data_IF_256140219149
#
_entry.id   IF_256140219149
#
_cell.length_a   1.000
_cell.length_b   1.000
_cell.length_c   1.000
_cell.angle_alpha   90.00
_cell.angle_beta   90.00
_cell.angle_gamma   90.00
#
_symmetry.space_group_name_H-M   'P 1'
#
loop_
_entity.id
_entity.type
_entity.pdbx_description
1 polymer ?
#
# COMPACT_ATOMS: atom_id res chain seq x y z
N UNK A 1 4.32 -6.58 -5.82
CA UNK A 1 4.78 -5.82 -6.57
C UNK A 1 4.23 -6.07 -8.19
N UNK A 2 4.01 -7.58 -8.23
CA UNK A 2 3.34 -7.94 -9.66
C UNK A 2 1.91 -7.80 -9.83
N UNK A 3 1.14 -7.60 -8.28
CA UNK A 3 -0.20 -7.13 -8.51
C UNK A 3 -0.34 -5.76 -9.22
N UNK A 4 0.61 -4.69 -8.36
CA UNK A 4 0.54 -3.17 -8.85
C UNK A 4 0.93 -3.15 -10.35
N UNK A 5 1.70 -3.57 -10.74
CA UNK A 5 2.48 -3.53 -11.74
C UNK A 5 1.44 -3.75 -12.92
N UNK A 6 0.89 -5.34 -12.92
CA UNK A 6 -0.80 -5.82 -13.62
C UNK A 6 -1.65 -5.13 -13.95
N UNK A 7 -2.08 -4.19 -12.61
CA UNK A 7 -3.10 -3.67 -12.59
C UNK A 7 -2.58 -2.24 -13.58
N UNK A 8 -1.61 -1.63 -13.45
CA UNK A 8 -1.02 0.09 -14.01
C UNK A 8 -1.07 -0.67 -15.68
N UNK A 9 -0.61 -1.71 -15.88
CA UNK A 9 -0.45 -2.25 -17.55
C UNK A 9 -1.67 -2.35 -18.21
N UNK A 10 -2.67 -3.32 -17.37
CA UNK A 10 -4.23 -3.24 -17.61
C UNK A 10 -5.05 -2.12 -17.68
N UNK A 11 -4.82 -0.82 -17.17
CA UNK A 11 -5.12 0.34 -17.43
C UNK A 11 -4.60 1.08 -18.30
N UNK A 12 -3.63 0.26 -18.88
CA UNK A 12 -3.11 1.50 -19.87
C UNK A 12 -1.76 2.02 -19.49
N UNK A 13 -1.76 2.35 -18.20
CA UNK A 13 -0.58 3.45 -17.94
C UNK A 13 0.63 2.78 -18.52
N UNK A 14 1.32 4.24 -18.90
CA UNK A 14 3.06 3.97 -20.08
C UNK A 14 3.47 4.91 -19.86
N UNK A 15 4.25 5.01 -20.33
CA UNK A 15 5.48 6.22 -20.90
C UNK A 15 4.85 7.52 -21.13
N UNK A 16 5.38 8.62 -20.23
CA UNK A 16 4.32 10.13 -20.44
C UNK A 16 3.36 10.14 -19.46
N UNK A 17 2.72 9.05 -18.92
CA UNK A 17 1.99 9.10 -17.94
C UNK A 17 2.31 9.36 -16.34
N UNK A 18 1.95 10.46 -15.72
CA UNK A 18 2.22 10.16 -14.16
C UNK A 18 1.14 9.99 -13.34
N UNK A 19 1.89 9.32 -12.30
CA UNK A 19 1.26 8.47 -11.19
C UNK A 19 1.45 8.73 -9.79
N UNK A 20 0.45 9.79 -9.22
CA UNK A 20 1.02 9.95 -8.31
C UNK A 20 0.79 9.02 -6.94
N UNK A 21 1.76 8.70 -5.97
CA UNK A 21 2.40 7.64 -5.16
C UNK A 21 2.88 8.43 -3.72
N UNK A 22 2.60 8.21 -2.59
CA UNK A 22 2.66 8.77 -1.30
C UNK A 22 4.27 8.15 -1.11
N UNK A 23 5.16 9.44 -0.40
CA UNK A 23 6.54 9.21 -0.29
C UNK A 23 6.84 8.44 0.68
N UNK A 24 6.00 8.04 1.99
CA UNK A 24 6.27 6.58 2.64
C UNK A 24 5.42 5.34 1.81
N UNK A 25 6.06 4.37 1.83
CA UNK A 25 5.71 3.40 1.48
C UNK A 25 6.83 1.97 1.33
N UNK A 26 6.66 1.09 0.69
CA UNK A 26 7.18 0.21 0.64
C UNK A 26 7.79 -0.04 -1.20
N UNK A 27 8.82 0.41 -1.83
CA UNK A 27 9.21 0.40 -2.90
C UNK A 27 8.26 -0.08 -4.18
N UNK A 28 7.97 -1.44 -3.65
CA UNK A 28 6.93 -1.93 -4.83
C UNK A 28 5.88 -0.74 -5.29
N UNK A 29 5.60 0.04 -4.78
CA UNK A 29 4.47 1.19 -5.06
C UNK A 29 5.12 1.91 -6.30
N UNK A 30 5.97 2.37 -5.79
CA UNK A 30 6.80 3.26 -7.05
C UNK A 30 7.67 2.68 -8.23
N UNK A 31 8.27 1.30 -7.88
CA UNK A 31 8.37 0.33 -8.77
C UNK A 31 7.85 0.04 -9.49
N UNK A 32 6.52 -0.23 -9.31
CA UNK A 32 5.50 -0.75 -10.69
C UNK A 32 4.66 0.34 -11.14
N UNK A 33 5.32 1.59 -10.69
CA UNK A 33 4.80 3.03 -12.15
C UNK A 33 6.32 3.33 -12.95
N UNK A 34 7.31 2.97 -12.23
CA UNK A 34 8.78 3.06 -13.24
C UNK A 34 8.47 1.54 -14.09
N UNK A 35 8.26 0.64 -13.61
CA UNK A 35 8.24 -0.92 -14.58
C UNK A 35 7.49 -0.28 -16.06
N UNK A 36 5.76 0.57 -15.58
CA UNK A 36 5.32 1.04 -16.79
C UNK A 36 6.05 2.36 -17.55
N UNK A 37 7.12 2.51 -17.20
CA UNK A 37 8.14 3.70 -17.88
C UNK A 37 7.49 4.72 -17.69
N UNK A 38 6.70 5.06 -16.69
CA UNK A 38 5.68 6.24 -16.37
C UNK A 38 6.24 6.41 -15.38
N UNK A 39 5.60 7.90 -15.10
CA UNK A 39 6.48 9.26 -14.09
C UNK A 39 6.14 9.19 -13.26
N UNK A 40 6.48 8.39 -11.83
CA UNK A 40 6.11 8.45 -10.37
C UNK A 40 5.74 10.18 -9.66
N UNK A 41 4.85 10.85 -9.55
CA UNK A 41 5.00 11.65 -8.72
C UNK A 41 4.44 11.87 -7.25
N UNK A 42 5.56 12.11 -6.48
CA UNK A 42 5.51 12.02 -4.95
C UNK A 42 5.23 12.95 -4.07
N UNK A 43 4.27 12.39 -3.58
CA UNK A 43 3.25 13.02 -2.30
C UNK A 43 3.83 12.70 -1.08
N UNK A 44 3.19 14.02 -0.45
CA UNK A 44 3.39 14.28 0.93
C UNK A 44 2.46 13.08 1.68
N UNK A 45 2.48 12.73 2.92
CA UNK A 45 1.57 11.96 3.63
C UNK A 45 0.96 12.94 4.88
N UNK A 46 0.35 12.32 5.38
CA UNK A 46 -1.23 13.10 6.39
C UNK A 46 0.26 13.07 7.48
N UNK A 47 0.33 13.66 8.83
CA UNK A 47 0.71 13.92 9.53
C UNK A 47 0.06 12.52 10.69
N UNK A 48 -1.65 12.64 10.59
CA UNK A 48 -1.96 12.07 11.63
C UNK A 48 -2.28 10.39 11.14
N UNK A 49 -2.26 10.22 9.91
CA UNK A 49 -2.79 8.66 9.14
C UNK A 49 -1.66 7.84 8.98
N UNK A 50 -0.16 8.71 8.44
CA UNK A 50 0.91 8.83 7.67
C UNK A 50 0.68 8.03 6.30
N UNK A 51 -0.92 8.31 5.87
CA UNK A 51 -1.03 7.83 4.67
C UNK A 51 -0.85 8.92 3.57
N UNK A 52 -1.21 8.58 2.34
CA UNK A 52 -1.14 9.84 1.31
C UNK A 52 -2.10 11.36 1.75
N UNK A 53 -1.28 11.84 1.56
CA UNK A 53 -2.18 13.93 2.03
C UNK A 53 -2.88 13.93 0.65
N UNK A 54 -4.27 14.35 1.16
CA UNK A 54 -5.41 14.42 0.11
C UNK A 54 -5.29 15.96 -0.57
N UNK A 55 -4.82 16.87 0.62
CA UNK A 55 -4.98 18.68 0.30
C UNK A 55 -3.57 18.53 -1.02
N UNK A 56 -2.20 17.90 -0.47
CA UNK A 56 -1.38 17.84 -1.03
C UNK A 56 -1.50 17.19 -2.88
N UNK A 57 -2.53 16.53 -2.71
CA UNK A 57 -2.53 15.55 -4.08
C UNK A 57 -3.30 17.12 -4.98
N UNK A 58 -4.33 17.39 -4.94
CA UNK A 58 -4.88 18.54 -5.46
C UNK A 58 -3.55 19.86 -6.22
N UNK A 59 -2.50 19.50 -6.05
CA UNK A 59 -1.73 20.56 -6.19
C UNK A 59 -0.59 20.18 -7.29
N UNK A 60 -0.79 18.47 -7.28
CA UNK A 60 0.02 17.45 -7.38
C UNK A 60 -0.08 17.02 -8.97
N UNK A 61 -2.13 17.17 -9.27
CA UNK A 61 -2.34 16.77 -10.76
C UNK A 61 -2.00 17.96 -11.94
N UNK A 62 -1.70 16.91 -12.86
CA UNK A 62 -1.51 18.12 -13.90
C UNK A 62 -2.19 16.75 -15.09
N UNK A 63 -2.15 17.37 -16.29
CA UNK A 63 -2.88 16.83 -17.47
C UNK A 63 -2.24 15.19 -17.93
N UNK A 64 -1.31 15.44 -17.29
CA UNK A 64 -0.35 14.25 -17.10
C UNK A 64 -0.74 12.82 -16.46
N UNK A 65 -1.37 13.68 -15.11
CA UNK A 65 -1.80 12.44 -14.57
C UNK A 65 -2.75 11.30 -14.49
N UNK A 66 -2.55 9.78 -14.65
CA UNK A 66 -3.74 9.31 -14.45
C UNK A 66 -3.83 7.93 -13.96
N UNK A 67 -3.03 7.72 -12.58
CA UNK A 67 -3.72 7.29 -11.98
C UNK A 67 -2.91 7.80 -10.43
N UNK A 68 -3.72 7.62 -9.52
CA UNK A 68 -3.23 8.15 -8.06
C UNK A 68 -3.56 6.19 -7.27
N UNK A 69 -2.17 6.10 -6.91
CA UNK A 69 -1.85 4.80 -5.98
C UNK A 69 -2.11 5.25 -4.35
N UNK A 70 -3.28 5.02 -3.31
CA UNK A 70 -3.13 5.25 -2.03
C UNK A 70 -2.86 4.17 -1.27
N UNK A 71 -1.76 3.93 -0.43
CA UNK A 71 -1.08 3.41 0.23
C UNK A 71 -1.73 3.14 2.08
N UNK A 72 -2.40 1.85 2.18
CA UNK A 72 -3.13 1.76 3.32
C UNK A 72 -1.89 1.39 4.08
N UNK A 73 -1.12 2.40 4.48
CA UNK A 73 0.14 2.16 5.90
C UNK A 73 -0.42 1.12 6.88
N UNK A 74 0.29 0.14 6.97
CA UNK A 74 0.47 -0.43 8.18
C UNK A 74 -0.74 -0.89 8.56
N UNK A 75 -1.75 -0.94 7.70
CA UNK A 75 -3.07 -1.19 8.06
C UNK A 75 -4.18 -0.16 8.27
N UNK A 76 -3.45 1.26 8.37
CA UNK A 76 -3.99 2.23 8.68
C UNK A 76 -5.15 2.77 7.11
N UNK A 77 -6.45 2.75 6.87
CA UNK A 77 -6.82 3.17 5.88
C UNK A 77 -6.45 4.77 5.31
N UNK A 78 -6.80 5.33 4.18
CA UNK A 78 -6.37 6.47 3.67
C UNK A 78 -8.30 7.31 3.90
N UNK A 79 -8.17 8.27 3.51
CA UNK A 79 -9.36 8.80 3.19
C UNK A 79 -10.06 8.92 2.06
N UNK A 80 -10.47 7.48 1.83
CA UNK A 80 -10.93 7.10 0.48
C UNK A 80 -11.98 7.87 -0.65
N UNK A 81 -13.12 8.51 0.59
CA UNK A 81 -13.93 9.18 0.00
C UNK A 81 -13.86 10.80 -0.16
N UNK A 82 -12.72 10.96 -0.11
CA UNK A 82 -12.29 12.54 -0.84
C UNK A 82 -11.37 11.99 -1.71
N UNK A 83 -10.69 11.52 -1.27
CA UNK A 83 -10.02 10.86 -3.02
C UNK A 83 -10.44 10.72 -3.71
N UNK A 84 -11.72 9.98 -3.73
CA UNK A 84 -12.51 8.78 -4.67
C UNK A 84 -13.20 10.58 -5.47
N UNK A 85 -13.87 11.33 -4.61
CA UNK A 85 -14.46 12.50 -5.28
C UNK A 85 -13.70 13.14 -6.12
N UNK A 86 -11.84 13.34 -5.82
CA UNK A 86 -10.96 14.28 -6.56
C UNK A 86 -10.49 13.40 -7.86
N UNK A 87 -10.67 12.30 -7.71
CA UNK A 87 -9.91 11.54 -9.10
C UNK A 87 -11.36 11.36 -9.69
N UNK A 88 -12.44 11.04 -9.71
CA UNK A 88 -13.59 11.16 -10.42
C UNK A 88 -13.84 12.30 -11.59
N UNK A 89 -14.00 13.56 -10.47
CA UNK A 89 -14.10 14.84 -10.98
C UNK A 89 -12.31 15.21 -12.33
N UNK A 90 -11.52 14.19 -12.13
CA UNK A 90 -10.33 14.67 -13.16
C UNK A 90 -9.96 13.29 -14.17
N UNK A 91 -11.09 12.60 -13.53
CA UNK A 91 -11.19 11.38 -15.07
C UNK A 91 -9.79 10.62 -14.67
N UNK A 92 -9.11 10.54 -13.40
CA UNK A 92 -7.89 9.78 -12.72
C UNK A 92 -8.56 8.69 -11.70
N UNK A 93 -7.47 7.27 -12.41
CA UNK A 93 -7.75 6.01 -11.66
C UNK A 93 -7.50 5.89 -10.08
N UNK A 94 -8.18 5.56 -9.18
CA UNK A 94 -7.67 4.77 -8.11
C UNK A 94 -7.49 3.74 -8.05
N UNK A 95 -5.75 3.54 -7.61
CA UNK A 95 -5.52 1.72 -7.38
C UNK A 95 -5.14 1.99 -5.50
N UNK A 96 -6.24 1.40 -5.07
CA UNK A 96 -5.82 1.07 -3.35
C UNK A 96 -4.74 0.11 -3.48
N UNK A 97 -3.41 0.55 -2.78
CA UNK A 97 -2.76 -0.36 -2.57
C UNK A 97 -2.88 -1.22 -0.85
N UNK A 98 -3.39 -1.90 -1.10
CA UNK A 98 -3.83 -2.94 0.27
C UNK A 98 -2.83 -3.89 0.83
N UNK A 99 -1.63 -3.86 0.13
CA UNK A 99 -0.53 -4.85 0.92
C UNK A 99 0.02 -4.79 2.14
N UNK A 100 -0.82 -3.92 2.72
CA UNK A 100 -0.68 -3.91 5.01
C UNK A 100 -2.26 -3.98 5.61
N UNK A 101 -3.07 -4.05 4.18
CA UNK A 101 -4.62 -3.43 5.43
C UNK A 101 -5.78 -4.74 4.92
N UNK A 102 -5.45 -6.16 4.54
CA UNK A 102 -6.18 -6.89 4.27
C UNK A 102 -6.99 -6.77 5.87
N UNK A 103 -8.33 -6.65 5.65
CA UNK A 103 -9.18 -6.55 6.78
C UNK A 103 -9.54 -5.63 7.45
N UNK A 104 -8.59 -4.23 6.85
CA UNK A 104 -9.14 -2.99 7.32
C UNK A 104 -10.07 -2.01 6.59
N UNK A 105 -11.41 -1.38 7.22
CA UNK A 105 -12.22 -1.13 7.04
C UNK A 105 -12.43 0.19 7.80
N UNK A 106 -13.12 1.02 6.51
CA UNK A 106 -13.64 2.65 7.30
C UNK A 106 -15.37 2.37 7.36
N UNK A 107 -15.39 2.78 8.51
CA UNK A 107 -16.71 2.04 9.52
C UNK A 107 -17.42 0.35 8.98
N UNK A 108 -18.00 0.16 8.20
CA UNK A 108 -18.69 -0.60 7.95
C UNK A 108 -17.81 -1.36 6.40
N UNK A 109 -17.02 -0.62 5.44
CA UNK A 109 -16.73 -0.87 4.31
C UNK A 109 -15.15 -1.27 4.25
N UNK A 110 -15.02 -2.52 3.77
CA UNK A 110 -13.41 -3.12 3.61
C UNK A 110 -12.96 -2.25 2.51
N UNK A 111 -11.42 -1.84 2.88
CA UNK A 111 -10.60 -0.89 1.76
C UNK A 111 -10.25 -1.63 0.53
N UNK A 112 -9.98 -1.48 -0.05
CA UNK A 112 -9.51 -2.72 -1.53
C UNK A 112 -11.27 -2.36 -2.28
N UNK A 113 -11.93 -1.57 -1.62
CA UNK A 113 -13.03 -1.86 -2.43
C UNK A 113 -14.05 -0.21 -2.63
N UNK A 114 -12.79 0.72 -2.59
CA UNK A 114 -13.21 1.97 -3.13
C UNK A 114 -12.48 2.73 -4.35
N UNK A 115 -11.84 2.34 -4.73
CA UNK A 115 -11.20 2.72 -5.92
C UNK A 115 -11.50 1.98 -7.00
N UNK A 116 -10.94 2.07 -8.38
CA UNK A 116 -11.06 1.25 -9.70
C UNK A 116 -10.89 -0.15 -9.62
N UNK A 117 -9.47 -0.24 -9.18
CA UNK A 117 -8.72 -1.44 -8.79
C UNK A 117 -8.18 -1.34 -7.35
N UNK A 118 -7.70 -2.47 -6.82
CA UNK A 118 -7.32 -2.91 -5.42
C UNK A 118 -5.97 -4.42 -5.41
N UNK A 119 -5.05 -3.64 -5.21
CA UNK A 119 -3.77 -4.70 -5.09
C UNK A 119 -3.41 -5.51 -3.52
N UNK A 120 -3.48 -6.53 -3.80
CA UNK A 120 -3.26 -7.15 -2.01
C UNK A 120 -1.75 -8.03 -2.19
N UNK A 121 -1.26 -8.00 -0.58
CA UNK A 121 0.12 -9.11 -0.83
C UNK A 121 0.01 -10.22 0.21
N UNK A 122 0.58 -11.12 -0.24
CA UNK A 122 0.61 -12.29 0.22
C UNK A 122 2.01 -13.08 0.76
N UNK A 123 2.98 -12.20 0.67
CA UNK A 123 3.92 -12.20 0.99
C UNK A 123 4.11 -13.12 2.33
N UNK A 124 5.77 -13.44 2.44
CA UNK A 124 5.28 -14.33 3.99
C UNK A 124 5.17 -13.83 5.27
N UNK A 125 5.37 -12.01 5.61
CA UNK A 125 5.25 -11.59 6.41
C UNK A 125 3.50 -10.78 7.09
N UNK A 126 2.91 -11.15 5.87
CA UNK A 126 1.56 -10.37 5.51
C UNK A 126 0.58 -10.74 6.81
N UNK A 127 -0.13 -10.41 6.45
CA UNK A 127 -1.23 -10.67 7.49
C UNK A 127 -1.90 -12.27 7.38
N UNK A 128 -2.00 -12.50 5.93
CA UNK A 128 -2.30 -13.87 5.43
C UNK A 128 -0.80 -13.66 4.71
N UNK A 129 -0.85 -15.37 4.22
CA UNK A 129 0.44 -15.51 3.30
C UNK A 129 -0.13 -16.75 2.70
N UNK A 130 0.69 -16.53 1.00
CA UNK A 130 1.13 -18.38 0.28
C UNK A 130 2.54 -18.03 0.20
N UNK A 131 3.54 -17.67 1.00
CA UNK A 131 4.99 -17.10 0.84
C UNK A 131 4.77 -16.51 -0.20
N UNK A 132 5.10 -16.45 -1.48
CA UNK A 132 4.90 -15.13 -2.23
C UNK A 132 3.68 -15.09 -2.84
N UNK A 133 3.11 -14.03 -2.88
CA UNK A 133 1.36 -14.24 -3.96
C UNK A 133 1.18 -12.47 -3.65
N UNK A 134 0.13 -12.08 -4.37
CA UNK A 134 -0.51 -11.25 -4.58
C UNK A 134 -1.98 -11.25 -5.30
N UNK A 135 -2.86 -10.17 -4.87
CA UNK A 135 -4.37 -10.60 -5.86
C UNK A 135 -4.57 -9.12 -6.49
N UNK A 136 -5.07 -8.72 -7.76
CA UNK A 136 -5.29 -7.50 -8.13
C UNK A 136 -6.97 -7.79 -8.11
N UNK A 137 -7.96 -6.83 -7.76
CA UNK A 137 -9.75 -7.11 -7.78
C UNK A 137 -9.65 -5.89 -8.88
N UNK A 138 -11.11 -5.73 -9.62
CA UNK A 138 -11.06 -4.72 -10.34
C UNK A 138 -12.46 -4.71 -10.66
N UNK A 139 -13.04 -3.29 -10.50
CA UNK A 139 -14.67 -2.63 -10.90
C UNK A 139 -14.83 -3.26 -11.86
N UNK A 140 -14.35 -3.12 -13.21
CA UNK A 140 -14.55 -2.78 -14.41
C UNK A 140 -14.64 -4.30 -15.17
N UNK A 141 -14.87 -4.88 -15.67
CA UNK A 141 -15.03 -6.07 -16.52
C UNK A 141 -14.18 -5.92 -17.48
N UNK A 142 -14.12 -5.33 -18.50
CA UNK A 142 -12.88 -5.17 -19.64
C UNK A 142 -11.47 -4.94 -19.27
N UNK A 143 -11.29 -4.02 -17.43
CA UNK A 143 -10.33 -4.00 -17.34
C UNK A 143 -9.72 -5.35 -16.57
N UNK A 144 -10.32 -6.45 -15.87
CA UNK A 144 -10.13 -7.86 -15.44
C UNK A 144 -10.19 -8.30 -16.58
N UNK A 145 -10.46 -8.10 -17.87
CA UNK A 145 -9.86 -9.72 -18.71
C UNK A 145 -8.99 -8.85 -19.24
N UNK A 146 -8.58 -7.88 -19.22
CA UNK A 146 -7.17 -7.29 -20.29
C UNK A 146 -6.10 -7.91 -18.90
N UNK A 147 -6.66 -7.54 -17.96
CA UNK A 147 -5.62 -8.22 -17.12
C UNK A 147 -5.35 -9.56 -16.32
N UNK A 148 -6.72 -10.95 -16.61
CA UNK A 148 -6.13 -12.01 -16.79
C UNK A 148 -5.43 -12.12 -17.88
N UNK A 149 -5.89 -12.00 -19.23
CA UNK A 149 -4.88 -12.31 -20.37
C UNK A 149 -3.66 -12.04 -20.54
N UNK A 150 -2.77 -10.73 -19.85
CA UNK A 150 -1.50 -9.93 -19.59
C UNK A 150 -1.05 -11.22 -18.33
N UNK A 151 -1.82 -11.21 -17.61
CA UNK A 151 -1.41 -12.13 -16.33
C UNK A 151 -0.80 -13.58 -16.90
N UNK A 152 -1.54 -14.20 -17.71
CA UNK A 152 -0.79 -15.38 -18.42
C UNK A 152 -0.64 -15.48 -20.20
N UNK A 153 0.95 -14.40 -19.98
CA UNK A 153 1.89 -14.61 -21.44
C UNK A 153 0.73 -13.34 -22.22
N UNK A 154 -0.64 -13.02 -22.40
CA UNK A 154 -0.87 -13.03 -23.48
C UNK A 154 -1.59 -13.87 -24.15
N UNK A 155 -1.91 -15.38 -23.59
CA UNK A 155 -2.37 -15.99 -24.31
C UNK A 155 -3.48 -15.80 -24.78
N UNK A 156 -4.14 -16.47 -25.96
CA UNK A 156 -5.45 -16.34 -26.30
C UNK A 156 -6.25 -17.59 -25.79
N UNK A 157 -7.45 -17.55 -25.39
CA UNK A 157 -9.01 -18.20 -24.50
C UNK A 157 -9.09 -19.16 -25.75
N UNK A 158 -8.75 -19.13 -27.35
CA UNK A 158 -9.39 -19.86 -28.48
C UNK A 158 -8.52 -20.11 -29.05
N UNK A 159 -7.34 -20.32 -28.93
CA UNK A 159 -6.17 -20.61 -29.63
C UNK A 159 -4.76 -21.47 -28.80
N UNK A 160 -4.57 -22.31 -28.18
CA UNK A 160 -3.13 -22.68 -27.61
C UNK A 160 -2.41 -22.70 -28.30
N UNK A 161 -0.99 -22.00 -27.44
CA UNK A 161 0.19 -21.39 -27.93
C UNK A 161 0.40 -20.38 -28.73
N UNK A 162 -0.86 -19.75 -28.50
CA UNK A 162 -0.87 -18.17 -29.52
C UNK A 162 -1.36 -17.28 -28.90
N UNK A 163 -0.24 -16.14 -28.82
CA UNK A 163 -0.34 -15.11 -27.81
C UNK A 163 -1.01 -13.98 -28.44
N UNK A 164 -2.25 -13.44 -27.81
CA UNK A 164 -2.60 -12.22 -28.95
C UNK A 164 -1.55 -10.65 -28.31
N UNK A 165 -1.07 -10.63 -26.95
CA UNK A 165 -0.44 -9.79 -26.51
C UNK A 165 0.88 -10.04 -26.10
N UNK A 166 1.77 -9.20 -25.59
CA UNK A 166 3.07 -9.50 -25.01
C UNK A 166 2.53 -9.35 -23.38
N UNK A 167 2.70 -10.38 -22.57
CA UNK A 167 2.11 -10.70 -21.51
C UNK A 167 3.48 -10.95 -20.39
N UNK A 168 2.50 -11.37 -19.41
CA UNK A 168 3.76 -11.51 -18.13
C UNK A 168 3.46 -13.32 -17.42
N UNK A 169 4.25 -13.78 -16.82
CA UNK A 169 4.36 -14.96 -16.26
C UNK A 169 3.88 -14.74 -14.72
N UNK A 170 2.63 -14.23 -14.66
CA UNK A 170 2.28 -13.75 -13.15
C UNK A 170 1.20 -14.36 -12.47
N UNK A 171 1.36 -15.88 -12.91
CA UNK A 171 0.09 -16.34 -12.03
C UNK A 171 0.38 -17.38 -10.67
N UNK A 172 -0.20 -17.64 -9.70
CA UNK A 172 -0.18 -17.74 -8.47
C UNK A 172 0.21 -19.62 -9.08
N UNK A 173 0.50 -20.10 -8.46
CA UNK A 173 0.38 -21.64 -8.28
C UNK A 173 -0.59 -22.60 -7.71
N UNK A 174 -1.13 -22.88 -7.98
CA UNK A 174 -2.28 -24.09 -6.96
C UNK A 174 -1.66 -24.37 -5.92
N UNK A 175 -0.48 -24.29 -5.46
CA UNK A 175 0.70 -24.87 -4.12
C UNK A 175 0.18 -23.50 -3.37
N UNK A 176 0.28 -22.81 -3.48
CA UNK A 176 0.08 -21.19 -2.95
C UNK A 176 -1.36 -21.04 -2.98
N UNK A 177 -2.00 -20.80 -3.88
CA UNK A 177 -3.33 -20.94 -3.58
C UNK A 177 -4.06 -21.98 -2.59
N UNK A 178 -3.69 -23.27 -2.67
CA UNK A 178 -4.00 -23.73 -1.42
C UNK A 178 -3.74 -23.40 0.09
N UNK A 179 -2.34 -22.70 0.32
CA UNK A 179 -1.95 -22.21 1.48
C UNK A 179 -3.04 -21.12 1.59
N UNK A 180 -3.37 -20.47 0.83
CA UNK A 180 -4.17 -19.21 0.77
C UNK A 180 -5.71 -19.11 1.22
N UNK A 181 -6.27 -19.88 0.30
CA UNK A 181 -7.25 -21.03 1.06
C UNK A 181 -7.25 -21.25 2.92
N UNK A 182 -6.55 -22.07 3.50
CA UNK A 182 -6.20 -22.27 4.40
C UNK A 182 -6.07 -21.19 5.29
N UNK A 183 -5.50 -20.06 4.97
CA UNK A 183 -5.25 -18.86 5.84
C UNK A 183 -6.39 -18.07 5.35
N UNK A 184 -7.18 -17.90 4.87
CA UNK A 184 -8.65 -17.48 4.40
C UNK A 184 -9.76 -18.04 5.21
N UNK A 185 -9.73 -19.42 5.39
CA UNK A 185 -10.85 -20.39 6.81
C UNK A 185 -10.32 -19.60 8.12
N UNK A 186 -9.38 -19.26 8.47
CA UNK A 186 -8.82 -18.53 9.58
C UNK A 186 -9.03 -17.24 9.39
N UNK A 187 -9.27 -16.20 8.43
CA UNK A 187 -9.29 -14.99 8.36
C UNK A 187 -9.65 -14.14 9.79
N UNK A 188 -10.94 -14.09 9.70
CA UNK A 188 -11.49 -13.60 10.79
C UNK A 188 -10.51 -13.82 12.27
N UNK A 189 -10.17 -14.94 12.45
CA UNK A 189 -9.57 -15.02 13.47
C UNK A 189 -8.56 -14.53 13.47
N UNK A 190 -7.87 -14.24 12.42
CA UNK A 190 -6.16 -13.56 12.86
C UNK A 190 -6.68 -12.07 12.96
N UNK A 191 -7.56 -11.57 12.49
CA UNK A 191 -7.74 -10.05 12.65
C UNK A 191 -8.20 -9.94 13.70
N UNK A 192 -8.82 -10.60 14.32
CA UNK A 192 -9.41 -10.54 16.12
C UNK A 192 -7.91 -10.80 16.86
N UNK A 193 -7.05 -11.39 16.43
CA UNK A 193 -5.88 -11.67 17.47
C UNK A 193 -5.23 -10.89 17.12
N UNK A 194 -5.22 -9.70 15.64
CA UNK A 194 -3.87 -8.50 15.82
C UNK A 194 -4.59 -7.36 16.32
N UNK A 195 -6.26 -7.44 16.37
CA UNK A 195 -6.85 -5.94 16.81
C UNK A 195 -6.60 -6.29 18.49
N UNK A 196 -6.67 -7.24 18.99
CA UNK A 196 -6.00 -7.50 20.21
C UNK A 196 -4.53 -7.46 20.47
N UNK A 197 -3.67 -7.39 19.75
CA UNK A 197 -2.84 -6.81 20.34
C UNK A 197 -2.36 -5.32 19.76
N UNK A 198 -2.71 -5.37 18.97
CA UNK A 198 -3.36 -3.51 18.57
C UNK A 198 -3.91 -2.29 19.68
N UNK A 199 -4.88 -3.10 20.55
CA UNK A 199 -5.82 -2.36 21.45
C UNK A 199 -4.92 -2.68 22.81
N UNK A 200 -4.22 -3.73 23.34
CA UNK A 200 -3.12 -3.79 24.52
C UNK A 200 -1.80 -2.96 24.15
N UNK A 201 -1.50 -2.96 22.76
CA UNK A 201 -0.16 -1.63 23.14
C UNK A 201 -0.94 -0.62 23.08
N UNK A 202 -1.52 -0.14 22.60
CA UNK A 202 -2.18 1.71 22.53
C UNK A 202 -3.04 1.57 24.29
N UNK A 203 -3.38 0.64 24.60
CA UNK A 203 -3.56 0.76 26.07
C UNK A 203 -2.24 1.41 27.09
N UNK A 204 -1.31 0.27 26.52
CA UNK A 204 0.65 0.39 27.69
C UNK A 204 0.88 1.88 27.32
N UNK A 205 0.49 1.83 25.50
CA UNK A 205 1.64 3.06 25.39
C UNK A 205 0.80 4.61 25.05
N UNK A 206 -0.89 4.27 25.88
CA UNK A 206 -1.29 6.01 25.67
C UNK A 206 -0.52 6.33 26.92
N UNK A 207 -0.52 7.78 27.00
CA UNK A 207 0.23 9.21 27.98
C UNK A 207 2.13 8.44 28.16
N UNK A 208 2.26 7.72 27.76
CA UNK A 208 3.76 7.62 27.94
C UNK A 208 4.80 8.30 27.12
N UNK A 209 5.50 9.05 28.31
CA UNK A 209 6.63 9.79 28.21
C UNK A 209 7.64 9.21 27.00
N UNK A 210 7.94 10.08 25.85
CA UNK A 210 9.36 9.07 24.66
C UNK A 210 8.24 8.92 23.81
N UNK A 211 6.61 8.84 23.51
CA UNK A 211 6.22 8.56 22.48
C UNK A 211 5.10 9.90 21.98
N UNK A 212 5.88 9.97 21.14
CA UNK A 212 5.03 11.63 20.31
C UNK A 212 3.70 11.48 19.73
N UNK A 213 3.50 10.18 19.24
CA UNK A 213 2.36 9.50 18.09
C UNK A 213 1.94 8.33 18.73
N UNK A 214 0.92 7.60 18.31
CA UNK A 214 -0.03 6.24 18.40
C UNK A 214 -0.05 6.15 17.29
N UNK A 215 -0.71 5.26 16.47
CA UNK A 215 -0.89 4.92 15.50
C UNK A 215 -2.73 5.54 15.58
N UNK A 216 -3.23 6.03 14.42
CA UNK A 216 -4.85 6.66 14.56
C UNK A 216 -5.59 5.41 15.05
N UNK A 217 -6.73 5.66 16.09
CA UNK A 217 -7.67 4.35 16.49
C UNK A 217 -9.01 5.47 17.03
N UNK A 218 -9.82 5.45 15.48
CA UNK A 218 -11.37 6.15 15.90
C UNK A 218 -12.15 5.20 15.53
N UNK A 219 -13.26 5.39 16.43
CA UNK A 219 -14.38 4.64 15.93
C UNK A 219 -14.83 4.36 14.76
N UNK A 220 -14.93 5.10 13.99
CA UNK A 220 -15.11 4.39 12.36
C UNK A 220 -13.93 4.04 11.54
N UNK A 221 -12.98 3.52 12.21
CA UNK A 221 -11.54 2.81 11.63
C UNK A 221 -11.25 1.80 12.16
N UNK A 222 -11.18 0.70 11.33
CA UNK A 222 -10.98 -0.66 11.84
C UNK A 222 -9.38 -0.84 11.13
N UNK A 223 -8.70 -0.34 11.86
CA UNK A 223 -7.17 -0.99 11.75
C UNK A 223 -6.69 -2.35 11.51
N UNK A 224 -6.58 -2.68 10.04
CA UNK A 224 -6.36 -4.31 10.45
C UNK A 224 -4.91 -4.54 10.98
N UNK A 225 -4.14 -3.71 11.30
CA UNK A 225 -3.05 -3.53 12.36
C UNK A 225 -2.02 -4.96 12.00
N UNK A 226 -1.66 -4.81 10.56
CA UNK A 226 -0.06 -5.44 9.66
C UNK A 226 1.05 -5.43 10.61
N UNK A 227 1.72 -4.64 10.99
CA UNK A 227 2.69 -4.19 12.20
C UNK A 227 2.13 -2.95 13.64
N UNK A 228 2.00 -3.03 14.28
CA UNK A 228 1.84 -1.47 15.39
C UNK A 228 3.01 -0.54 14.94
N UNK A 229 3.09 0.46 15.09
CA UNK A 229 3.91 0.99 14.38
C UNK A 229 3.71 2.69 15.49
N UNK A 230 4.87 3.25 15.78
CA UNK A 230 4.21 4.33 16.53
C UNK A 230 5.92 5.08 16.30
N UNK A 231 5.36 6.62 16.69
CA UNK A 231 6.71 7.96 16.30
C UNK A 231 6.80 8.26 18.09
N UNK A 232 8.32 8.11 17.31
CA UNK A 232 8.83 8.24 18.99
C UNK A 232 9.34 9.71 19.46
N UNK A 233 9.80 10.55 20.69
CA UNK A 233 9.84 11.58 20.97
C UNK A 233 10.75 11.82 20.47
N UNK A 234 11.85 12.88 20.00
CA UNK A 234 13.00 13.72 19.32
C UNK A 234 13.89 13.32 20.59
N UNK A 235 13.74 13.13 21.76
CA UNK A 235 14.79 12.58 22.48
C UNK A 235 15.10 11.16 22.47
N UNK A 236 14.31 10.32 22.31
CA UNK A 236 14.58 9.16 22.10
C UNK A 236 15.51 8.68 20.69
N UNK A 237 16.60 7.93 21.09
CA UNK A 237 17.63 8.09 19.86
C UNK A 237 16.75 6.21 19.68
N UNK A 238 16.22 6.74 18.07
CA UNK A 238 15.40 5.20 17.81
C UNK A 238 16.38 3.71 17.48
N UNK A 239 17.45 4.05 17.10
CA UNK A 239 18.03 3.30 16.93
C UNK A 239 18.52 2.33 17.98
N UNK A 240 19.65 2.94 19.06
CA UNK A 240 19.49 2.52 20.34
C UNK A 240 18.34 1.71 20.74
N UNK A 241 17.02 2.08 20.72
CA UNK A 241 15.93 1.44 21.37
C UNK A 241 15.83 0.49 20.63
N UNK A 242 15.76 0.20 19.12
CA UNK A 242 15.72 -1.03 18.82
C UNK A 242 16.84 -2.53 19.16
N UNK A 243 18.33 -1.31 19.54
CA UNK A 243 19.27 -2.66 19.66
C UNK A 243 18.72 -2.85 21.43
N UNK A 244 18.18 -2.49 21.95
CA UNK A 244 17.89 -2.89 23.41
C UNK A 244 16.60 -3.44 23.56
N UNK A 245 15.72 -3.38 22.66
CA UNK A 245 14.11 -4.48 22.15
C UNK A 245 14.85 -5.53 21.87
N UNK A 246 16.22 -5.61 20.96
CA UNK A 246 16.81 -6.75 20.30
C UNK A 246 17.44 -7.76 20.77
N UNK A 247 17.99 -6.94 22.43
CA UNK A 247 18.74 -7.65 23.18
C UNK A 247 17.64 -8.17 23.99
N UNK A 248 16.66 -7.64 24.34
CA UNK A 248 15.60 -7.95 25.12
C UNK A 248 14.57 -9.38 24.42
N UNK A 249 15.19 -9.57 22.94
CA UNK A 249 14.20 -10.89 22.05
C UNK A 249 12.92 -10.11 21.70
N UNK A 250 12.94 -9.06 21.75
CA UNK A 250 11.32 -7.81 20.33
C UNK A 250 12.16 -7.53 19.44
N UNK A 251 12.01 -8.23 18.51
CA UNK A 251 12.09 -7.68 17.07
C UNK A 251 11.17 -6.24 16.70
N UNK A 252 11.75 -5.51 16.83
CA UNK A 252 11.67 -3.97 16.00
C UNK A 252 12.50 -3.40 15.10
N UNK A 253 11.93 -2.72 14.40
CA UNK A 253 12.47 -2.17 13.08
C UNK A 253 11.86 -0.79 12.79
N UNK A 254 12.85 -0.43 12.28
CA UNK A 254 12.57 1.30 11.47
C UNK A 254 11.14 1.25 10.89
N UNK A 255 10.57 2.25 10.94
CA UNK A 255 9.28 2.60 9.71
C UNK A 255 10.34 3.05 7.95
N UNK A 256 8.89 2.97 7.25
CA UNK A 256 9.62 3.19 5.69
C UNK A 256 10.30 4.52 5.62
N UNK A 257 11.46 4.26 5.26
CA UNK A 257 12.22 5.60 4.54
C UNK A 257 11.39 6.51 3.40
N UNK A 258 11.59 7.54 3.41
CA UNK A 258 11.19 8.74 2.56
C UNK A 258 11.66 8.10 1.63
N UNK A 259 10.80 8.13 0.07
CA UNK A 259 11.58 7.49 -1.19
C UNK A 259 12.03 8.58 -1.74
N UNK A 260 11.60 9.99 -1.87
CA UNK A 260 13.07 11.12 -2.11
C UNK A 260 14.04 11.29 -1.66
N UNK A 261 14.86 10.34 -0.29
CA UNK A 261 16.10 10.09 -0.39
C UNK A 261 16.53 9.14 -0.20
N UNK A 262 16.02 8.37 -1.32
CA UNK A 262 16.52 6.95 -1.68
C UNK A 262 17.36 7.08 -3.21
N UNK A 263 18.79 6.83 -3.78
CA UNK A 263 19.10 6.80 -4.88
C UNK A 263 18.80 6.76 -5.85
N UNK A 264 17.60 5.68 -5.95
CA UNK A 264 16.90 5.81 -7.39
C UNK A 264 15.53 6.42 -7.35
N UNK A 265 14.87 7.22 -6.27
CA UNK A 265 13.98 7.96 -6.79
C UNK A 265 14.62 9.31 -6.59
N UNK A 266 15.57 9.84 -6.59
CA UNK A 266 15.85 11.58 -6.17
C UNK A 266 15.35 12.24 -7.36
N UNK A 267 15.37 11.53 -8.65
CA UNK A 267 14.93 12.52 -9.87
C UNK A 267 13.51 12.57 -9.64
N UNK A 268 12.57 12.09 -9.27
CA UNK A 268 11.40 12.59 -9.16
C UNK A 268 10.54 13.39 -8.07
N UNK A 269 11.73 13.57 -6.94
CA UNK A 269 11.48 14.81 -6.01
C UNK A 269 10.90 16.19 -6.48
N UNK A 270 9.68 16.83 -6.13
CA UNK A 270 9.13 18.36 -5.87
C UNK A 270 9.85 18.70 -5.01
N UNK A 271 10.35 20.22 -5.58
CA UNK A 271 11.23 21.30 -4.45
C UNK A 271 10.51 21.34 -3.24
N UNK A 272 9.55 20.77 -3.14
CA UNK A 272 9.05 21.18 -1.65
C UNK A 272 9.02 20.21 -0.87
N UNK A 273 9.96 20.27 0.25
CA UNK A 273 10.30 19.72 1.73
C UNK A 273 8.83 18.52 2.46
N UNK A 274 8.74 17.90 2.34
CA UNK A 274 7.61 16.81 2.76
C UNK A 274 8.18 16.33 4.08
N UNK A 275 7.91 17.34 4.93
CA UNK A 275 7.60 17.47 6.35
C UNK A 275 7.58 16.31 6.84
N UNK A 276 6.18 15.69 6.83
CA UNK A 276 5.77 14.54 7.73
C UNK A 276 6.26 13.42 7.53
N UNK A 277 7.04 13.33 6.10
CA UNK A 277 7.48 11.99 5.46
C UNK A 277 9.09 11.96 6.56
N UNK A 278 9.51 13.49 6.35
CA UNK A 278 10.60 13.33 7.38
C UNK A 278 10.59 12.97 8.75
N UNK A 279 9.55 13.13 9.00
CA UNK A 279 9.61 13.31 10.58
C UNK A 279 9.11 11.65 10.76
N UNK A 280 8.18 11.38 10.19
CA UNK A 280 8.00 9.51 10.39
C UNK A 280 8.75 8.92 10.01
N UNK A 281 9.97 8.95 8.93
CA UNK A 281 10.69 8.19 8.71
C UNK A 281 12.43 8.36 9.47
N UNK A 282 12.21 9.46 10.35
CA UNK A 282 13.36 9.71 11.32
C UNK A 282 13.12 8.80 12.48
N UNK A 283 12.03 9.21 12.97
CA UNK A 283 11.57 9.04 14.72
C UNK A 283 11.30 7.42 14.76
#
# INVERSE_FOLDING_TARGET
>A
TTALHLTLVALGIKEGDEVIVPDITFAATINAVLYCQATPVICEINSKTWCIDIDSINELISPRTKAIIPVHLYGIPCEMEKLIHIAKDKDIFVIEDCAEAIGSKIDKKRVGTYGDCSTFSFYGNKTITTGEGGMALFNCEKIYDKAKLLRDHGMSKNKRYWHDVVGFNYRMTNLQAAVGVAQMERFDQIIKSKQTIFDFYNKKFMGKKGILQLPINSPNITNSSWLYTLILDKYINRDSLINKLKDSGIDSRPSFNSLCNMPPYKGFTHSKVLKNSQLLSSQ
#
